data_IF_099915093549
#
_entry.id   IF_099915093549
#
_cell.length_a   1.000
_cell.length_b   1.000
_cell.length_c   1.000
_cell.angle_alpha   90.00
_cell.angle_beta   90.00
_cell.angle_gamma   90.00
#
_symmetry.space_group_name_H-M   'P 1'
#
loop_
_entity.id
_entity.type
_entity.pdbx_description
1 polymer ?
#
# COMPACT_ATOMS: atom_id res chain seq x y z
N UNK A 1 11.84 -7.13 -7.35
CA UNK A 1 10.81 -6.86 -5.99
C UNK A 1 10.20 -8.42 -5.61
N UNK A 2 10.19 -8.99 -5.50
CA UNK A 2 9.05 -10.34 -5.36
C UNK A 2 9.71 -10.71 -3.65
N UNK A 3 8.85 -11.37 -3.00
CA UNK A 3 9.09 -11.65 -1.69
C UNK A 3 9.25 -12.77 -1.94
N UNK A 4 10.68 -13.36 -1.32
CA UNK A 4 11.33 -14.91 -1.22
C UNK A 4 10.74 -15.31 -0.11
N UNK A 5 10.00 -16.26 0.47
CA UNK A 5 9.63 -17.43 1.82
C UNK A 5 11.27 -17.45 2.16
N UNK A 6 12.22 -18.09 1.65
CA UNK A 6 13.49 -18.48 2.07
C UNK A 6 14.44 -17.52 2.82
N UNK A 7 13.98 -16.30 2.05
CA UNK A 7 14.93 -15.14 2.98
C UNK A 7 14.11 -14.94 4.41
N UNK A 8 12.93 -15.62 4.83
CA UNK A 8 12.81 -15.59 5.88
C UNK A 8 12.76 -16.60 6.91
N UNK A 9 13.59 -17.62 6.59
CA UNK A 9 13.30 -18.96 7.19
C UNK A 9 14.33 -18.57 8.08
N UNK A 10 14.43 -19.05 9.66
CA UNK A 10 15.49 -18.80 10.71
C UNK A 10 15.51 -17.66 11.24
N UNK A 11 15.08 -16.24 11.10
CA UNK A 11 15.94 -15.22 11.51
C UNK A 11 15.73 -14.95 13.06
N UNK A 12 15.02 -15.57 13.51
CA UNK A 12 15.04 -15.08 15.25
C UNK A 12 14.19 -14.35 15.66
N UNK A 13 13.94 -13.57 14.63
CA UNK A 13 13.02 -12.09 15.03
C UNK A 13 11.67 -12.67 14.56
N UNK A 14 10.78 -11.30 14.92
CA UNK A 14 9.24 -10.90 14.60
C UNK A 14 9.47 -10.63 13.21
N UNK A 15 8.86 -10.64 12.23
CA UNK A 15 8.65 -11.02 10.96
C UNK A 15 7.23 -9.75 10.22
N UNK A 16 7.50 -8.47 9.52
CA UNK A 16 6.43 -7.82 9.21
C UNK A 16 6.32 -7.77 7.79
N UNK A 17 5.68 -8.05 7.33
CA UNK A 17 5.41 -8.01 6.14
C UNK A 17 4.39 -6.74 5.04
N UNK A 18 4.44 -6.08 4.60
CA UNK A 18 3.37 -5.33 4.38
C UNK A 18 3.35 -5.66 2.67
N UNK A 19 1.94 -6.36 2.82
CA UNK A 19 1.33 -6.93 1.93
C UNK A 19 -0.10 -6.50 1.26
N UNK A 20 -0.10 -5.59 -0.18
CA UNK A 20 0.26 -5.39 -0.95
C UNK A 20 1.57 -4.48 -0.17
N UNK A 21 2.51 -4.77 -0.77
CA UNK A 21 3.92 -3.78 -0.82
C UNK A 21 3.91 -2.34 -1.06
N UNK A 22 4.35 -1.66 -0.15
CA UNK A 22 4.70 -0.06 -0.71
C UNK A 22 6.57 -0.27 -0.53
N UNK A 23 6.86 1.16 -1.29
CA UNK A 23 6.15 1.70 -2.59
C UNK A 23 6.26 0.77 -3.48
N UNK A 24 6.45 -0.56 -3.75
CA UNK A 24 6.25 -1.09 -4.93
C UNK A 24 4.93 -1.52 -5.78
N UNK A 25 3.91 -1.31 -4.88
CA UNK A 25 2.62 -1.60 -5.25
C UNK A 25 2.63 -3.29 -5.12
N UNK A 26 3.55 -4.14 -5.38
CA UNK A 26 3.11 -5.66 -5.80
C UNK A 26 2.62 -6.19 -4.48
N UNK A 27 1.46 -7.43 -4.90
CA UNK A 27 1.24 -8.06 -3.86
C UNK A 27 1.40 -9.71 -3.80
N UNK A 28 1.87 -9.66 -2.49
CA UNK A 28 2.72 -11.42 -2.54
C UNK A 28 1.24 -12.69 -2.18
N UNK A 29 1.67 -13.59 -3.42
CA UNK A 29 0.57 -14.63 -3.01
C UNK A 29 0.65 -14.79 -1.32
N UNK A 30 -0.98 -15.23 -1.18
CA UNK A 30 -1.07 -15.81 0.36
C UNK A 30 -0.62 -17.14 0.74
N UNK A 31 0.17 -17.24 -0.45
CA UNK A 31 0.38 -19.32 -0.28
C UNK A 31 2.29 -18.65 0.05
N UNK A 32 3.05 -17.53 -0.40
CA UNK A 32 3.68 -17.29 0.22
C UNK A 32 4.09 -16.99 1.64
N UNK A 33 3.23 -16.26 1.99
CA UNK A 33 3.21 -15.41 3.43
C UNK A 33 2.52 -17.23 4.46
N UNK A 34 2.11 -17.83 3.70
CA UNK A 34 1.50 -18.95 4.45
C UNK A 34 3.30 -19.90 4.80
N UNK A 35 4.09 -20.13 4.23
CA UNK A 35 5.32 -20.53 4.28
C UNK A 35 6.09 -20.07 5.31
N UNK A 36 6.05 -18.72 5.27
CA UNK A 36 6.98 -17.75 6.06
C UNK A 36 6.00 -18.31 7.47
N UNK A 37 4.82 -18.34 7.82
CA UNK A 37 4.01 -18.45 9.22
C UNK A 37 4.55 -20.01 9.59
N UNK A 38 4.87 -20.85 8.49
CA UNK A 38 4.84 -22.36 9.00
C UNK A 38 6.28 -23.05 8.80
N UNK A 39 7.37 -21.70 9.10
CA UNK A 39 8.69 -22.00 8.65
C UNK A 39 9.14 -21.01 10.02
N UNK A 40 7.78 -20.49 11.16
CA UNK A 40 8.61 -19.58 11.84
C UNK A 40 7.69 -19.74 13.19
N UNK A 41 7.36 -20.96 13.58
CA UNK A 41 5.93 -20.99 14.32
C UNK A 41 5.62 -19.92 15.63
N UNK A 42 7.31 -20.00 16.38
CA UNK A 42 7.58 -19.46 17.45
C UNK A 42 7.65 -17.81 17.08
N UNK A 43 7.39 -17.01 16.32
CA UNK A 43 7.82 -16.24 15.96
C UNK A 43 6.53 -15.43 15.50
N UNK A 44 6.40 -14.23 15.94
CA UNK A 44 5.06 -13.60 15.28
C UNK A 44 5.41 -12.80 13.56
N UNK A 45 4.35 -13.58 12.81
CA UNK A 45 4.27 -12.94 11.45
C UNK A 45 3.59 -11.99 11.37
N UNK A 46 3.77 -10.35 11.26
CA UNK A 46 2.25 -9.28 11.31
C UNK A 46 2.13 -8.89 9.69
N UNK A 47 1.52 -9.28 9.04
CA UNK A 47 1.13 -8.52 7.57
C UNK A 47 0.25 -7.44 7.80
N UNK A 48 0.65 -6.65 7.03
CA UNK A 48 0.14 -5.05 6.92
C UNK A 48 -0.58 -5.02 5.50
N UNK A 49 -1.42 -5.06 5.73
CA UNK A 49 -2.89 -4.97 4.76
C UNK A 49 -3.54 -3.79 4.51
N UNK A 50 -2.81 -2.86 4.95
CA UNK A 50 -2.69 -1.26 4.57
C UNK A 50 -3.40 -1.03 3.14
N UNK A 51 -3.32 -1.60 2.13
CA UNK A 51 -3.57 -1.30 0.87
C UNK A 51 -4.24 -2.39 0.52
N UNK A 52 -4.70 -4.11 1.31
CA UNK A 52 -5.66 -5.21 0.41
C UNK A 52 -6.54 -4.72 -0.40
N UNK A 53 -7.66 -4.16 0.17
CA UNK A 53 -8.55 -3.61 -0.65
C UNK A 53 -8.63 -3.42 -2.10
N UNK A 54 -7.55 -2.86 -2.07
CA UNK A 54 -7.28 -2.69 -3.82
C UNK A 54 -6.93 -3.69 -4.60
N UNK A 55 -6.41 -5.10 -3.75
CA UNK A 55 -6.00 -6.03 -4.52
C UNK A 55 -7.08 -7.15 -5.05
N UNK A 56 -8.31 -6.92 -5.12
CA UNK A 56 -9.21 -8.04 -5.39
C UNK A 56 -9.64 -9.10 -4.17
N UNK A 57 -10.54 -9.53 -4.52
CA UNK A 57 -10.67 -10.94 -3.87
C UNK A 57 -9.82 -12.13 -3.88
N UNK A 58 -9.02 -12.53 -2.34
CA UNK A 58 -8.65 -14.01 -2.16
C UNK A 58 -6.94 -13.22 -1.64
N UNK A 59 -7.05 -12.31 -1.59
CA UNK A 59 -5.65 -11.33 -1.81
C UNK A 59 -5.29 -11.48 -0.24
N UNK A 60 -6.30 -11.01 0.73
CA UNK A 60 -5.95 -11.11 2.35
C UNK A 60 -5.28 -12.62 3.17
N UNK A 61 -4.81 -12.12 3.81
CA UNK A 61 -4.20 -13.23 4.72
C UNK A 61 -5.52 -13.54 6.08
N UNK A 62 -5.79 -12.73 5.78
CA UNK A 62 -7.35 -13.11 7.28
C UNK A 62 -8.18 -14.40 7.32
N UNK A 63 -8.10 -14.92 6.11
CA UNK A 63 -8.77 -16.10 6.27
C UNK A 63 -7.83 -17.44 6.92
N UNK A 64 -5.87 -16.80 6.79
CA UNK A 64 -5.20 -17.84 7.59
C UNK A 64 -5.10 -17.53 9.31
N UNK A 65 -6.10 -16.67 9.52
CA UNK A 65 -5.77 -16.12 10.82
C UNK A 65 -6.40 -17.66 11.76
N UNK A 66 -7.11 -17.99 11.35
CA UNK A 66 -7.89 -19.21 12.08
C UNK A 66 -7.16 -20.48 12.53
N UNK A 67 -5.67 -20.52 11.41
CA UNK A 67 -5.17 -21.78 11.58
C UNK A 67 -3.79 -21.66 12.21
N UNK A 68 -3.32 -20.31 11.97
CA UNK A 68 -2.23 -19.52 12.76
C UNK A 68 -2.17 -18.87 14.03
N UNK A 69 -1.67 -19.60 15.16
CA UNK A 69 -1.76 -19.03 16.35
C UNK A 69 -0.25 -17.76 15.97
N UNK A 70 0.24 -17.56 15.34
CA UNK A 70 1.49 -16.65 15.30
C UNK A 70 1.12 -15.65 13.84
N UNK A 71 -0.23 -15.49 12.94
CA UNK A 71 -0.38 -14.69 12.22
C UNK A 71 -1.34 -13.46 12.86
N UNK A 72 -1.13 -12.10 12.78
CA UNK A 72 -1.39 -11.01 13.08
C UNK A 72 -1.66 -10.33 11.88
N UNK A 73 -2.72 -9.83 11.15
CA UNK A 73 -3.09 -8.80 10.56
C UNK A 73 -3.41 -7.25 10.67
N UNK A 74 -2.88 -6.54 10.23
CA UNK A 74 -2.93 -5.57 10.26
C UNK A 74 -3.51 -4.28 9.78
N UNK A 75 -4.99 -3.57 9.54
CA UNK A 75 -5.57 -2.97 8.51
C UNK A 75 -5.55 -1.42 8.93
N UNK A 76 -6.12 -0.60 7.87
CA UNK A 76 -6.36 0.81 8.07
C UNK A 76 -7.70 1.58 7.42
N UNK A 77 -7.98 2.25 8.35
CA UNK A 77 -9.15 3.13 7.47
C UNK A 77 -8.64 3.91 6.43
N UNK A 78 -7.17 4.31 6.80
CA UNK A 78 -6.55 5.54 5.85
C UNK A 78 -6.88 5.54 4.67
N UNK A 79 -6.90 4.27 3.98
CA UNK A 79 -6.74 3.84 2.53
C UNK A 79 -8.19 3.80 1.99
N UNK A 80 -8.48 2.95 1.68
CA UNK A 80 -9.52 2.32 1.45
C UNK A 80 -11.36 3.15 1.65
N UNK A 81 -11.29 3.18 3.22
CA UNK A 81 -12.54 3.87 4.03
C UNK A 81 -12.03 5.63 4.02
N UNK A 82 -11.12 5.95 3.28
CA UNK A 82 -11.05 7.36 3.15
C UNK A 82 -10.65 8.16 4.60
N UNK A 83 -10.29 7.39 5.48
CA UNK A 83 -10.06 8.21 7.16
C UNK A 83 -8.96 8.85 7.37
N UNK A 84 -7.96 8.92 6.51
CA UNK A 84 -6.60 9.43 7.02
C UNK A 84 -6.87 10.19 8.04
N UNK A 85 -7.18 10.99 8.29
CA UNK A 85 -7.44 11.52 9.18
C UNK A 85 -7.67 11.53 10.97
N UNK A 86 -8.73 10.19 10.78
CA UNK A 86 -9.38 9.83 11.97
C UNK A 86 -8.30 8.81 12.42
N UNK A 87 -6.88 8.48 12.36
CA UNK A 87 -5.84 7.80 12.61
C UNK A 87 -6.63 6.24 13.14
N UNK A 88 -7.55 5.70 12.45
CA UNK A 88 -8.13 4.41 13.04
C UNK A 88 -7.49 3.32 12.12
N UNK A 89 -7.36 2.29 12.80
CA UNK A 89 -7.11 0.92 12.33
C UNK A 89 -7.45 -0.31 13.37
N UNK A 90 -7.16 -1.06 13.12
CA UNK A 90 -7.53 -2.57 13.39
C UNK A 90 -6.51 -3.42 13.34
N UNK A 91 -6.20 -4.59 14.44
CA UNK A 91 -5.67 -5.68 13.88
C UNK A 91 -6.66 -7.20 14.24
N UNK A 92 -5.88 -8.00 14.01
CA UNK A 92 -6.66 -9.62 13.59
C UNK A 92 -5.81 -10.93 13.99
N UNK A 93 -6.03 -11.42 14.76
CA UNK A 93 -5.07 -12.43 15.86
C UNK A 93 -5.66 -13.43 16.54
N UNK A 94 -5.40 -14.68 16.55
CA UNK A 94 -5.57 -14.82 17.98
C UNK A 94 -5.79 -14.76 19.24
N UNK A 95 -6.49 -14.76 20.09
CA UNK A 95 -6.85 -14.75 21.09
C UNK A 95 -5.88 -14.23 21.89
N UNK A 96 -4.42 -15.01 22.00
CA UNK A 96 -3.39 -14.97 22.79
C UNK A 96 -2.23 -13.68 22.45
N UNK A 97 -2.35 -13.71 21.23
CA UNK A 97 -2.10 -12.22 20.54
C UNK A 97 -2.46 -10.93 20.41
N UNK A 98 -4.03 -10.99 20.43
CA UNK A 98 -4.92 -9.98 21.33
C UNK A 98 -4.49 -9.29 22.37
N UNK A 99 -4.78 -10.32 22.98
CA UNK A 99 -4.51 -10.15 24.68
C UNK A 99 -2.83 -9.58 24.84
N UNK A 100 -2.15 -9.68 24.31
CA UNK A 100 -0.72 -9.28 24.23
C UNK A 100 -0.69 -7.63 23.41
N UNK A 101 -1.13 -7.79 22.69
CA UNK A 101 -1.09 -6.37 22.14
C UNK A 101 -2.40 -5.26 23.06
N UNK A 102 -3.28 -5.65 23.75
CA UNK A 102 -4.01 -5.05 24.74
C UNK A 102 -3.01 -4.77 25.57
N UNK A 103 -2.22 -5.36 26.10
CA UNK A 103 -1.37 -5.17 27.38
C UNK A 103 -0.22 -4.01 27.13
N UNK A 104 0.15 -3.72 25.89
CA UNK A 104 1.03 -3.36 25.41
C UNK A 104 0.35 -1.77 25.00
N UNK A 105 -0.74 -1.69 24.99
CA UNK A 105 -2.11 -0.83 24.73
C UNK A 105 -2.57 0.11 25.36
N UNK A 106 -2.30 -0.82 26.77
CA UNK A 106 -3.24 -0.18 28.06
C UNK A 106 -1.91 0.23 28.72
N UNK A 107 -0.29 -0.19 28.49
CA UNK A 107 0.58 0.18 29.02
C UNK A 107 1.06 1.37 28.87
N UNK A 108 0.87 1.88 27.51
CA UNK A 108 1.27 2.96 26.64
C UNK A 108 0.55 4.07 26.47
N UNK A 109 -0.51 3.40 25.74
CA UNK A 109 -1.70 4.76 25.10
C UNK A 109 -3.22 3.79 25.14
N UNK A 110 -4.15 3.91 26.90
CA UNK A 110 -5.01 3.37 26.72
C UNK A 110 -6.30 4.15 25.71
N UNK A 111 -5.50 5.45 25.79
CA UNK A 111 -6.97 6.23 25.27
C UNK A 111 -6.63 6.86 23.90
N UNK A 112 -6.24 6.30 23.06
CA UNK A 112 -5.51 6.38 21.79
C UNK A 112 -6.61 7.06 20.81
N UNK A 113 -7.59 6.46 20.92
CA UNK A 113 -8.74 6.83 19.75
C UNK A 113 -10.10 7.28 20.88
N UNK A 114 -10.16 8.38 20.01
CA UNK A 114 -11.54 9.00 20.56
C UNK A 114 -12.70 9.00 19.91
N UNK A 115 -14.05 9.39 20.53
CA UNK A 115 -15.50 9.05 20.60
C UNK A 115 -15.83 9.38 18.91
N UNK A 116 -15.38 10.35 18.15
CA UNK A 116 -15.19 11.04 16.95
C UNK A 116 -14.58 9.65 15.67
N UNK A 117 -13.75 9.47 15.90
CA UNK A 117 -12.72 8.47 14.78
C UNK A 117 -13.61 7.17 15.52
N UNK A 118 -14.18 6.38 16.34
CA UNK A 118 -14.95 5.91 16.35
C UNK A 118 -16.27 5.45 15.64
N UNK A 119 -16.68 6.49 16.28
CA UNK A 119 -18.30 6.71 15.70
C UNK A 119 -18.18 6.38 14.00
N UNK A 120 -16.71 7.33 13.55
CA UNK A 120 -17.15 7.24 11.90
C UNK A 120 -16.28 6.33 11.35
N UNK A 121 -15.72 5.49 12.40
CA UNK A 121 -15.08 3.93 11.86
C UNK A 121 -16.12 3.19 11.68
N UNK A 122 -17.42 3.20 12.86
CA UNK A 122 -18.22 2.75 12.87
C UNK A 122 -19.57 2.61 11.53
N UNK A 123 -19.58 3.65 11.27
CA UNK A 123 -19.94 4.32 10.59
C UNK A 123 -19.61 3.51 8.91
N UNK A 124 -17.86 3.96 8.60
CA UNK A 124 -17.66 3.81 7.07
C UNK A 124 -17.31 1.98 7.02
N UNK A 125 -17.79 1.17 8.19
CA UNK A 125 -17.64 -0.05 8.18
C UNK A 125 -19.36 -0.77 8.02
N UNK A 126 -20.37 -0.09 7.84
CA UNK A 126 -21.76 -0.10 7.95
C UNK A 126 -22.09 0.32 6.32
N UNK A 127 -21.34 1.40 5.97
CA UNK A 127 -21.51 1.49 4.22
C UNK A 127 -21.09 1.29 3.66
N UNK A 128 -20.70 -0.24 3.20
CA UNK A 128 -20.26 -1.10 2.09
C UNK A 128 -20.43 -0.58 0.57
N UNK A 129 -21.97 0.01 0.18
CA UNK A 129 -22.15 0.31 -1.24
C UNK A 129 -20.68 1.64 -1.44
N UNK A 130 -20.54 2.46 -0.40
CA UNK A 130 -19.78 3.24 -0.80
C UNK A 130 -18.35 2.74 -1.14
N UNK A 131 -17.95 2.26 -0.11
CA UNK A 131 -16.69 1.39 0.10
C UNK A 131 -16.61 0.87 -1.00
N UNK A 132 -17.37 -0.04 -1.93
CA UNK A 132 -17.73 -0.79 -3.22
C UNK A 132 -17.32 0.20 -4.03
N UNK A 133 -17.88 1.25 -4.25
CA UNK A 133 -17.81 1.97 -5.61
C UNK A 133 -16.76 2.73 -5.27
N UNK A 134 -15.93 3.10 -4.21
CA UNK A 134 -15.12 3.65 -4.49
C UNK A 134 -13.90 3.49 -4.59
N UNK A 135 -13.69 2.23 -4.27
CA UNK A 135 -12.52 1.17 -4.53
C UNK A 135 -12.48 0.96 -5.42
N UNK A 136 -13.51 0.63 -6.46
CA UNK A 136 -13.72 0.18 -7.70
C UNK A 136 -13.57 1.48 -8.59
N UNK A 137 -13.61 2.65 -8.30
CA UNK A 137 -13.57 3.69 -9.29
C UNK A 137 -11.85 3.56 -9.40
N UNK A 138 -11.16 3.65 -7.94
CA UNK A 138 -9.85 3.98 -7.81
C UNK A 138 -9.03 3.19 -8.76
N UNK A 139 -9.57 1.35 -8.58
CA UNK A 139 -9.07 -0.36 -9.38
C UNK A 139 -8.92 0.41 -10.66
N UNK A 140 -9.90 1.44 -11.51
CA UNK A 140 -10.45 1.47 -13.40
C UNK A 140 -9.63 2.28 -13.32
N UNK A 141 -9.01 3.82 -12.33
CA UNK A 141 -8.88 4.70 -12.75
C UNK A 141 -7.37 4.24 -12.86
N UNK A 142 -7.04 3.67 -12.06
CA UNK A 142 -5.72 2.75 -11.76
C UNK A 142 -5.32 2.01 -13.04
N UNK A 143 -5.78 1.01 -13.53
CA UNK A 143 -5.93 0.30 -14.75
C UNK A 143 -5.41 1.54 -16.15
N UNK A 144 -5.92 2.60 -16.26
CA UNK A 144 -6.00 3.18 -17.08
C UNK A 144 -5.28 4.15 -17.06
N UNK A 145 -4.69 4.29 -15.82
CA UNK A 145 -3.25 4.98 -15.21
C UNK A 145 -1.85 4.68 -15.87
N UNK A 146 -1.91 3.24 -15.31
CA UNK A 146 -0.77 2.14 -15.66
C UNK A 146 -0.90 1.84 -17.24
N UNK A 147 -1.76 1.96 -17.98
CA UNK A 147 -1.65 2.00 -19.55
C UNK A 147 -1.83 2.99 -19.99
N UNK A 148 -1.86 4.58 -19.45
CA UNK A 148 -0.95 5.47 -20.01
C UNK A 148 0.19 5.71 -20.25
N UNK A 149 0.74 4.76 -18.80
CA UNK A 149 1.97 5.16 -18.69
C UNK A 149 2.98 4.20 -19.45
N UNK A 150 2.68 3.01 -19.84
CA UNK A 150 3.06 1.76 -20.67
C UNK A 150 3.03 2.61 -22.12
N UNK A 151 2.34 3.01 -22.55
CA UNK A 151 1.67 3.97 -24.06
C UNK A 151 3.11 4.30 -24.17
N UNK A 152 3.71 5.40 -23.16
CA UNK A 152 4.95 6.37 -22.78
C UNK A 152 6.13 5.35 -22.79
N UNK A 153 6.35 4.28 -22.74
CA UNK A 153 7.36 3.79 -22.39
C UNK A 153 7.76 3.59 -21.02
N UNK A 154 6.92 3.59 -20.71
CA UNK A 154 7.49 3.50 -18.92
C UNK A 154 7.10 2.24 -18.24
N UNK A 155 8.07 1.48 -18.05
CA UNK A 155 8.08 0.37 -16.99
C UNK A 155 6.93 0.51 -15.63
N UNK A 156 5.66 0.09 -15.32
CA UNK A 156 5.21 0.13 -14.49
C UNK A 156 4.69 -1.56 -13.87
N UNK A 157 4.73 -1.42 -12.64
CA UNK A 157 5.02 -2.86 -11.73
C UNK A 157 2.89 -3.05 -11.76
N UNK A 158 2.82 -4.51 -11.91
CA UNK A 158 1.59 -4.56 -11.36
C UNK A 158 0.92 -4.14 -9.87
N UNK A 159 -0.06 -3.13 -10.19
CA UNK A 159 -0.50 -3.00 -8.89
C UNK A 159 -1.83 -3.43 -8.04
N UNK A 160 -1.31 -3.72 -6.77
CA UNK A 160 -2.35 -3.87 -6.19
C UNK A 160 -2.56 -3.29 -5.01
N UNK A 161 -2.85 -1.62 -5.30
CA UNK A 161 -2.48 -0.67 -3.77
C UNK A 161 -3.69 0.30 -4.40
N UNK A 162 -3.51 1.41 -4.47
CA UNK A 162 -4.31 2.62 -4.92
C UNK A 162 -3.05 3.49 -5.42
N UNK A 163 -1.53 3.46 -5.64
CA UNK A 163 -0.72 4.08 -6.56
C UNK A 163 -0.25 2.99 -7.56
N UNK A 164 0.73 3.58 -8.55
CA UNK A 164 1.67 3.09 -9.39
C UNK A 164 2.71 2.92 -8.71
N UNK A 165 3.55 2.41 -9.17
CA UNK A 165 4.92 2.58 -8.61
C UNK A 165 6.09 2.11 -10.57
N UNK A 166 6.07 3.19 -10.89
CA UNK A 166 7.04 3.07 -12.09
C UNK A 166 8.19 3.77 -12.47
N UNK A 167 8.80 3.47 -13.76
CA UNK A 167 10.31 3.93 -14.03
C UNK A 167 10.07 4.77 -15.17
N UNK A 168 10.66 6.17 -15.36
CA UNK A 168 10.30 6.80 -16.77
C UNK A 168 11.61 6.00 -17.43
N UNK A 169 11.39 6.02 -19.11
CA UNK A 169 11.78 5.16 -19.95
C UNK A 169 13.68 5.95 -20.36
N UNK A 170 13.43 7.44 -20.07
CA UNK A 170 14.20 8.27 -20.61
C UNK A 170 15.51 9.01 -19.53
N UNK A 171 14.55 9.65 -19.15
CA UNK A 171 14.82 10.91 -18.15
C UNK A 171 15.00 9.89 -16.43
N UNK A 172 16.23 10.62 -15.66
CA UNK A 172 16.36 10.55 -14.28
C UNK A 172 14.62 10.58 -13.35
N UNK A 173 14.50 9.83 -12.57
CA UNK A 173 12.98 9.76 -11.85
C UNK A 173 13.51 11.04 -10.97
N UNK A 174 14.28 11.60 -10.35
CA UNK A 174 14.33 12.74 -10.10
C UNK A 174 14.22 13.95 -10.28
N UNK A 175 14.95 13.75 -11.83
CA UNK A 175 14.59 15.42 -12.89
C UNK A 175 12.89 14.72 -13.35
N UNK A 176 12.14 14.32 -13.59
CA UNK A 176 10.75 14.31 -13.58
C UNK A 176 10.10 14.92 -12.55
N UNK A 177 10.34 14.23 -11.54
CA UNK A 177 9.77 14.67 -9.89
C UNK A 177 9.72 15.99 -9.72
N UNK A 178 10.57 16.43 -10.29
CA UNK A 178 11.42 17.90 -10.35
C UNK A 178 10.19 19.15 -11.26
N UNK A 179 10.35 18.23 -12.33
CA UNK A 179 9.63 18.99 -13.64
C UNK A 179 8.03 19.44 -13.36
N UNK A 180 7.47 18.36 -12.60
CA UNK A 180 5.99 17.61 -12.61
C UNK A 180 6.17 18.60 -11.27
N UNK A 181 6.52 18.94 -10.38
CA UNK A 181 6.80 19.57 -9.18
C UNK A 181 6.69 21.23 -9.48
N UNK A 182 7.45 21.58 -10.28
CA UNK A 182 6.79 23.08 -10.85
C UNK A 182 6.02 23.52 -11.49
N UNK A 183 5.22 22.60 -12.17
CA UNK A 183 4.00 22.23 -12.82
C UNK A 183 2.61 22.00 -11.49
N UNK A 184 2.79 21.91 -10.29
CA UNK A 184 2.16 21.56 -9.27
C UNK A 184 1.20 20.53 -9.12
N UNK A 185 2.13 19.10 -9.98
CA UNK A 185 2.22 18.06 -10.02
C UNK A 185 2.71 17.37 -8.73
N UNK A 186 1.90 16.78 -7.36
CA UNK A 186 3.01 16.16 -6.29
C UNK A 186 3.02 14.63 -6.67
N UNK A 187 4.09 13.82 -6.89
CA UNK A 187 4.10 12.72 -6.75
C UNK A 187 5.07 12.47 -5.62
N UNK A 188 5.52 11.12 -5.37
CA UNK A 188 6.64 10.39 -4.22
C UNK A 188 7.87 9.84 -5.28
N UNK A 189 8.85 10.21 -4.91
CA UNK A 189 10.31 9.48 -4.84
C UNK A 189 11.14 9.00 -4.30
N UNK A 190 11.95 8.18 -3.60
CA UNK A 190 12.66 7.73 -2.38
C UNK A 190 14.33 7.54 -3.28
N UNK A 191 15.23 8.52 -2.65
CA UNK A 191 16.18 7.75 -3.09
C UNK A 191 17.23 7.27 -2.31
N UNK A 192 16.75 5.58 -2.67
CA UNK A 192 17.62 4.61 -2.13
C UNK A 192 17.99 3.88 -3.31
N UNK A 193 18.84 3.56 -3.01
CA UNK A 193 19.82 2.22 -4.12
C UNK A 193 19.04 1.62 -4.96
N UNK A 194 17.92 0.88 -4.46
CA UNK A 194 16.96 -0.41 -5.36
C UNK A 194 15.37 0.47 -6.12
N UNK A 195 15.26 1.61 -5.02
CA UNK A 195 14.00 2.08 -5.75
C UNK A 195 14.30 3.93 -6.27
N UNK A 196 15.47 4.56 -6.68
CA UNK A 196 15.96 5.81 -6.81
C UNK A 196 15.10 5.96 -8.58
N UNK A 197 15.43 4.98 -9.17
CA UNK A 197 15.02 5.28 -10.54
C UNK A 197 13.11 5.02 -10.98
N UNK A 198 12.80 4.98 -10.07
CA UNK A 198 11.08 4.42 -9.77
C UNK A 198 10.42 5.63 -8.92
N UNK A 199 8.98 5.87 -9.65
CA UNK A 199 8.33 6.82 -8.96
C UNK A 199 7.12 6.30 -8.09
N UNK A 200 6.35 6.84 -7.07
CA UNK A 200 4.86 6.48 -6.58
C UNK A 200 3.99 7.33 -6.89
N UNK A 201 3.31 7.53 -7.84
CA UNK A 201 2.14 7.71 -8.23
C UNK A 201 0.73 7.64 -7.63
N UNK A 202 0.19 8.51 -6.99
CA UNK A 202 -0.75 8.04 -6.34
C UNK A 202 -2.37 8.27 -7.49
N UNK A 203 -3.68 7.13 -7.65
CA UNK A 203 -4.29 7.32 -8.15
C UNK A 203 -5.44 8.45 -7.92
N UNK A 204 -5.44 9.41 -8.36
CA UNK A 204 -6.52 10.16 -8.34
C UNK A 204 -7.90 10.32 -8.92
N UNK A 205 -8.62 10.92 -8.68
CA UNK A 205 -10.13 11.33 -9.85
C UNK A 205 -9.22 10.81 -11.65
N UNK A 206 -10.36 10.51 -12.31
CA UNK A 206 -9.97 10.68 -13.60
C UNK A 206 -9.02 12.28 -14.01
N UNK A 207 -10.20 12.94 -13.82
CA UNK A 207 -9.57 13.99 -14.02
C UNK A 207 -8.33 14.57 -13.30
N UNK A 208 -7.75 14.36 -12.75
CA UNK A 208 -6.43 14.54 -11.76
C UNK A 208 -5.00 13.91 -12.59
N UNK A 209 -5.58 12.44 -12.93
CA UNK A 209 -4.70 11.81 -13.89
C UNK A 209 -4.83 11.80 -14.93
N UNK A 210 -5.68 13.24 -16.07
CA UNK A 210 -5.68 14.07 -16.79
C UNK A 210 -4.53 14.95 -16.84
N UNK A 211 -4.91 16.06 -15.88
CA UNK A 211 -4.01 16.83 -15.37
C UNK A 211 -2.58 16.04 -15.02
N UNK A 212 -2.01 14.94 -14.82
CA UNK A 212 -0.68 14.19 -14.52
C UNK A 212 -0.44 13.83 -15.74
N UNK A 213 -1.15 13.43 -16.62
CA UNK A 213 -0.71 13.07 -17.88
C UNK A 213 -0.14 14.58 -18.87
N UNK A 214 -0.91 15.28 -18.81
CA UNK A 214 -0.77 16.63 -19.35
C UNK A 214 0.47 17.21 -18.66
N UNK A 215 0.65 17.22 -17.55
CA UNK A 215 2.06 17.79 -17.03
C UNK A 215 2.97 16.71 -17.21
N UNK A 216 3.14 15.99 -17.46
CA UNK A 216 4.08 14.71 -18.03
C UNK A 216 4.22 14.65 -19.10
N UNK A 217 3.63 14.99 -19.89
CA UNK A 217 4.00 15.24 -21.79
C UNK A 217 4.28 16.42 -22.04
N UNK A 218 4.37 17.50 -20.89
CA UNK A 218 5.05 18.69 -20.93
C UNK A 218 6.33 18.64 -20.52
N UNK A 219 6.20 17.72 -19.49
CA UNK A 219 7.81 17.84 -18.60
C UNK A 219 8.84 16.95 -19.43
N UNK A 220 8.19 15.92 -20.26
CA UNK A 220 8.73 14.76 -21.06
C UNK A 220 9.46 15.68 -22.69
N UNK A 221 8.88 16.52 -22.76
CA UNK A 221 9.09 17.38 -23.94
C UNK A 221 10.10 18.40 -23.65
N UNK A 222 10.39 19.16 -22.45
CA UNK A 222 11.40 19.98 -21.79
C UNK A 222 13.12 19.59 -21.84
N UNK A 223 13.42 20.36 -22.44
CA UNK A 223 14.80 19.59 -22.25
C UNK A 223 15.25 19.75 -21.13
N UNK A 224 16.75 18.72 -21.44
CA UNK A 224 17.19 18.12 -19.78
C UNK A 224 17.79 19.80 -18.83
N UNK A 225 17.46 19.78 -17.61
CA UNK A 225 17.87 20.92 -16.94
C UNK A 225 19.91 20.77 -17.41
N UNK A 226 20.04 22.09 -17.43
CA UNK A 226 21.71 22.26 -17.51
C UNK A 226 22.01 21.82 -16.20
N UNK A 227 23.22 20.86 -16.04
CA UNK A 227 24.09 20.43 -14.71
C UNK A 227 24.65 21.88 -14.71
#
# INVERSE_FOLDING_TARGET
FTLDPADYRGLGAAIVIANPNAPTSLLAPTAAVEEILQANPDRVVIVDEAYVDFAGPGASCLPLVKDYENLLVVRTFSKSRSLAGARLGFCVGQPGLIADMNRVKFSYSPYNINAMSEAAGAAAMEDEDYFRRTVAAICETRAAAAAGLRDRGWQVLDSATNFLFARPPRRPAAEILEELRRRRVLIRHFDAPRIRDWLRISIGTPAQMQRFFDALDEAEGAAPAAR
#
